data_IF_456668425042
#
_entry.id   IF_456668425042
#
_cell.length_a   1.000
_cell.length_b   1.000
_cell.length_c   1.000
_cell.angle_alpha   90.00
_cell.angle_beta   90.00
_cell.angle_gamma   90.00
#
_symmetry.space_group_name_H-M   'P 1'
#
loop_
_entity.id
_entity.type
_entity.pdbx_description
1 polymer ?
#
# COMPACT_ATOMS: atom_id res chain seq x y z
N UNK A 1 -8.21 13.79 9.59
CA UNK A 1 -9.09 12.86 10.17
C UNK A 1 -8.61 11.29 9.44
N UNK A 2 -8.10 10.45 10.19
CA UNK A 2 -7.57 9.28 9.40
C UNK A 2 -8.51 7.77 9.99
N UNK A 3 -8.61 6.98 8.82
CA UNK A 3 -9.25 5.42 9.25
C UNK A 3 -8.77 4.34 8.62
N UNK A 4 -8.61 3.70 8.74
CA UNK A 4 -8.09 2.83 8.36
C UNK A 4 -8.88 1.12 8.87
N UNK A 5 -8.69 0.21 8.14
CA UNK A 5 -9.07 -1.45 8.21
C UNK A 5 -8.64 -2.32 7.44
N UNK A 6 -8.41 -3.65 7.89
CA UNK A 6 -8.09 -4.61 7.35
C UNK A 6 -8.77 -5.58 7.41
N UNK A 7 -9.57 -6.21 5.91
CA UNK A 7 -9.98 -7.41 5.66
C UNK A 7 -9.47 -8.30 5.33
N UNK A 8 -9.47 -9.41 5.97
CA UNK A 8 -9.10 -10.84 5.35
C UNK A 8 -10.07 -11.73 4.55
N UNK A 9 -9.45 -12.63 3.43
CA UNK A 9 -10.24 -12.97 2.52
C UNK A 9 -9.43 -14.45 2.56
N UNK A 10 -10.20 -15.54 1.98
CA UNK A 10 -9.26 -16.83 1.23
C UNK A 10 -7.82 -16.17 0.61
N UNK A 11 -8.39 -15.63 -0.50
CA UNK A 11 -7.29 -14.85 -1.13
C UNK A 11 -5.89 -14.10 -0.84
N UNK A 12 -6.24 -13.72 0.14
CA UNK A 12 -5.14 -13.00 1.21
C UNK A 12 -5.74 -11.72 1.97
N UNK A 13 -5.10 -10.36 2.32
CA UNK A 13 -5.65 -9.56 2.66
C UNK A 13 -5.62 -8.17 2.05
N UNK A 14 -6.80 -7.60 2.23
CA UNK A 14 -6.66 -5.87 2.07
C UNK A 14 -7.14 -5.17 3.10
N UNK A 15 -5.86 -4.01 2.88
CA UNK A 15 -5.76 -3.03 3.71
C UNK A 15 -5.84 -1.53 3.46
N UNK A 16 -7.42 -1.28 3.73
CA UNK A 16 -7.85 0.12 3.86
C UNK A 16 -7.67 1.14 4.69
N UNK A 17 -7.18 2.72 3.88
CA UNK A 17 -6.68 3.51 4.74
C UNK A 17 -6.88 5.16 3.94
N UNK A 18 -7.92 5.21 5.22
CA UNK A 18 -8.16 6.68 4.51
C UNK A 18 -8.34 7.76 5.19
N UNK A 19 -7.59 9.00 4.04
CA UNK A 19 -6.75 10.32 5.00
C UNK A 19 -7.92 11.44 4.46
N UNK A 20 -8.61 12.26 5.32
CA UNK A 20 -9.52 12.74 4.85
C UNK A 20 -8.70 14.10 5.42
N UNK A 21 -8.03 15.45 4.67
CA UNK A 21 -7.41 16.80 4.67
C UNK A 21 -8.23 17.79 4.94
N UNK A 22 -7.45 19.29 5.38
CA UNK A 22 -8.52 20.44 5.15
C UNK A 22 -9.26 20.68 4.41
N UNK A 23 -8.17 20.93 3.27
CA UNK A 23 -8.10 21.53 1.79
C UNK A 23 -8.09 20.07 0.60
N UNK A 24 -8.61 20.38 -0.45
CA UNK A 24 -8.33 19.49 -1.33
C UNK A 24 -6.53 19.47 -2.09
N UNK A 25 -5.91 21.05 -2.22
CA UNK A 25 -4.96 20.80 -2.51
C UNK A 25 -3.90 20.19 -1.83
N UNK A 26 -4.12 19.67 -0.34
CA UNK A 26 -3.19 19.18 0.61
C UNK A 26 -3.42 17.44 0.07
N UNK A 27 -4.73 17.20 -0.01
CA UNK A 27 -4.97 15.65 -0.27
C UNK A 27 -4.55 15.22 -1.61
N UNK A 28 -4.41 16.41 -3.05
CA UNK A 28 -3.57 16.24 -4.23
C UNK A 28 -2.23 16.11 -3.97
N UNK A 29 -1.42 17.01 -2.88
CA UNK A 29 -0.12 16.90 -2.68
C UNK A 29 0.34 15.30 -2.00
N UNK A 30 -0.73 15.26 -1.10
CA UNK A 30 0.04 13.74 -0.43
C UNK A 30 -0.41 12.70 -1.44
N UNK A 31 -1.33 12.58 -2.51
CA UNK A 31 -1.69 11.26 -3.42
C UNK A 31 -0.41 11.57 -4.42
N UNK A 32 0.18 12.71 -4.59
CA UNK A 32 1.01 12.62 -5.99
C UNK A 32 2.58 12.15 -4.81
N UNK A 33 2.30 12.88 -3.70
CA UNK A 33 3.67 11.83 -2.74
C UNK A 33 3.85 10.59 -3.43
N UNK A 34 2.72 10.06 -2.27
CA UNK A 34 2.47 8.47 -2.27
C UNK A 34 2.91 7.73 -3.25
N UNK A 35 1.83 8.54 -4.94
CA UNK A 35 2.41 7.70 -6.36
C UNK A 35 3.90 7.38 -6.21
N UNK A 36 4.64 8.92 -5.98
CA UNK A 36 5.93 8.57 -6.39
C UNK A 36 6.48 8.47 -5.94
N UNK A 37 6.55 7.98 -4.33
CA UNK A 37 6.86 6.78 -3.18
C UNK A 37 6.78 5.55 -3.89
N UNK A 38 5.12 5.16 -4.54
CA UNK A 38 5.00 3.94 -5.05
C UNK A 38 5.66 3.55 -6.34
N UNK A 39 6.34 4.25 -6.99
CA UNK A 39 6.81 4.09 -8.25
C UNK A 39 8.03 3.92 -8.02
N UNK A 40 8.91 4.86 -7.00
CA UNK A 40 10.47 4.22 -6.38
C UNK A 40 10.54 3.04 -5.85
N UNK A 41 9.24 2.95 -4.70
CA UNK A 41 10.00 1.77 -3.95
C UNK A 41 9.20 0.85 -4.68
N UNK A 42 8.33 0.54 -5.46
CA UNK A 42 8.11 -0.46 -6.43
C UNK A 42 9.17 -0.85 -7.01
N UNK A 43 9.60 -0.07 -8.42
CA UNK A 43 10.83 -0.21 -9.01
C UNK A 43 11.97 -0.65 -8.25
N UNK A 44 12.64 -0.04 -7.26
CA UNK A 44 13.57 -0.56 -6.48
C UNK A 44 13.89 -1.92 -5.96
N UNK A 45 12.40 -2.11 -5.00
CA UNK A 45 12.23 -3.40 -4.67
C UNK A 45 11.72 -4.54 -4.76
N UNK A 46 11.48 -4.35 -6.41
CA UNK A 46 10.95 -5.53 -7.24
C UNK A 46 12.86 -6.08 -8.27
N UNK A 47 13.47 -5.55 -8.16
CA UNK A 47 14.44 -5.24 -9.02
C UNK A 47 15.77 -6.28 -7.77
N UNK A 48 15.40 -5.75 -6.67
CA UNK A 48 16.30 -6.95 -5.09
C UNK A 48 16.23 -8.09 -5.67
N UNK A 49 17.65 -8.43 -5.31
CA UNK A 49 17.80 -9.72 -4.92
C UNK A 49 17.43 -10.52 -4.17
N UNK A 50 16.80 -9.90 -3.11
CA UNK A 50 16.63 -10.18 -1.37
C UNK A 50 14.85 -10.85 -1.58
N UNK A 51 14.39 -11.84 -1.58
CA UNK A 51 13.20 -12.26 -1.53
C UNK A 51 11.94 -11.77 -0.81
N UNK A 52 12.66 -11.19 0.34
CA UNK A 52 11.80 -10.16 1.56
C UNK A 52 11.85 -8.64 0.31
N UNK A 53 12.25 -8.15 -0.14
CA UNK A 53 12.18 -6.88 -0.77
C UNK A 53 11.48 -7.40 -1.97
N UNK A 54 11.73 -8.60 -2.78
CA UNK A 54 10.78 -8.77 -3.75
C UNK A 54 8.95 -8.91 -3.68
N UNK A 55 9.12 -9.54 -1.86
CA UNK A 55 7.63 -9.43 -1.49
C UNK A 55 6.94 -7.85 -1.24
N UNK A 56 7.61 -7.20 -0.91
CA UNK A 56 7.52 -5.99 -0.58
C UNK A 56 7.31 -5.08 -1.52
N UNK A 57 8.35 -5.52 -2.28
CA UNK A 57 8.05 -4.73 -3.85
C UNK A 57 6.74 -4.87 -4.99
N UNK A 58 5.93 -6.66 -4.54
CA UNK A 58 4.55 -6.72 -4.96
C UNK A 58 3.79 -5.75 -4.08
N UNK A 59 3.89 -5.97 -2.65
CA UNK A 59 2.89 -5.38 -1.98
C UNK A 59 2.96 -3.66 -2.53
N UNK A 60 4.06 -2.69 -2.46
CA UNK A 60 3.99 -1.43 -2.87
C UNK A 60 3.24 -1.00 -4.83
N UNK A 61 3.73 -2.32 -5.24
CA UNK A 61 3.01 -2.08 -6.66
C UNK A 61 1.42 -2.86 -6.90
N UNK A 62 1.01 -3.44 -5.85
CA UNK A 62 -0.62 -3.93 -5.67
C UNK A 62 -1.10 -2.78 -4.96
N UNK A 63 -0.65 -1.61 -4.33
CA UNK A 63 -1.34 -0.61 -3.60
C UNK A 63 -2.55 0.37 -4.92
N UNK A 64 -2.90 0.60 -4.12
CA UNK A 64 -3.98 1.36 -4.98
C UNK A 64 -4.33 3.01 -4.34
N UNK A 65 -3.53 3.77 -5.04
CA UNK A 65 -4.14 5.53 -4.60
C UNK A 65 -5.03 6.36 -5.10
N UNK A 66 -6.31 6.56 -4.43
CA UNK A 66 -7.54 7.41 -5.17
C UNK A 66 -7.32 8.69 -4.47
N UNK A 67 -7.71 9.75 -4.97
CA UNK A 67 -8.20 11.07 -4.93
C UNK A 67 -9.14 11.43 -4.57
N UNK A 68 -10.08 11.90 -3.95
CA UNK A 68 -11.64 12.15 -4.09
C UNK A 68 -11.99 13.36 -3.11
N UNK A 69 -11.75 14.31 -3.90
CA UNK A 69 -11.98 15.87 -2.75
C UNK A 69 -10.52 16.21 -2.10
N UNK A 70 -10.97 16.42 -1.09
CA UNK A 70 -10.15 16.63 0.06
C UNK A 70 -9.84 15.15 1.01
N UNK A 71 -10.31 13.68 0.37
CA UNK A 71 -9.77 12.60 0.66
C UNK A 71 -9.17 11.77 -0.54
N UNK A 72 -8.02 11.10 0.84
CA UNK A 72 -6.50 10.48 -0.04
C UNK A 72 -7.02 8.65 0.40
N UNK A 73 -7.21 7.62 -0.27
CA UNK A 73 -7.67 6.23 -0.05
C UNK A 73 -6.28 5.66 -0.38
N UNK A 74 -6.17 5.10 0.61
CA UNK A 74 -5.02 3.91 -0.25
C UNK A 74 -5.57 2.36 0.19
N UNK A 75 -5.72 1.58 -0.78
CA UNK A 75 -6.44 0.39 -0.61
C UNK A 75 -5.00 -0.72 -1.04
N UNK A 76 -4.29 -1.48 -0.11
CA UNK A 76 -2.99 -2.61 -0.48
C UNK A 76 -3.87 -3.88 -0.58
N UNK A 77 -3.75 -4.71 -1.81
CA UNK A 77 -4.07 -6.11 -1.72
C UNK A 77 -2.42 -6.67 -1.59
N UNK A 78 -2.97 -7.42 -0.33
CA UNK A 78 -1.62 -8.29 0.08
C UNK A 78 -2.29 -9.91 -0.08
N UNK A 79 -1.51 -10.56 -1.50
CA UNK A 79 -2.01 -12.54 -1.67
C UNK A 79 -1.35 -12.99 -0.66
N UNK A 80 -2.09 -13.96 -0.26
CA UNK A 80 -2.13 -14.96 0.64
C UNK A 80 -0.44 -15.86 0.91
N UNK A 81 0.15 -15.62 -0.01
CA UNK A 81 1.11 -16.28 0.05
C UNK A 81 2.39 -15.41 0.39
N UNK A 82 2.44 -14.24 -0.09
CA UNK A 82 3.06 -13.06 1.06
C UNK A 82 2.66 -12.99 2.31
N UNK A 83 1.62 -12.79 2.77
CA UNK A 83 1.21 -12.91 4.11
C UNK A 83 2.09 -14.29 4.81
N UNK A 84 2.18 -15.46 4.33
CA UNK A 84 3.01 -16.71 4.96
C UNK A 84 4.27 -16.01 4.72
N UNK A 85 4.54 -15.41 4.03
CA UNK A 85 6.25 -15.05 3.81
C UNK A 85 6.44 -13.86 5.23
N UNK A 86 5.53 -13.30 5.72
CA UNK A 86 5.54 -12.18 6.72
C UNK A 86 5.30 -12.99 8.30
N UNK A 87 4.55 -13.98 8.12
CA UNK A 87 4.39 -14.45 9.19
C UNK A 87 5.74 -15.65 9.56
N UNK A 88 6.45 -16.46 8.26
CA UNK A 88 7.43 -17.13 8.81
C UNK A 88 8.52 -16.30 9.32
N UNK A 89 8.40 -15.10 9.30
CA UNK A 89 9.75 -14.28 9.92
C UNK A 89 9.17 -13.72 10.90
N UNK A 90 8.21 -14.27 12.22
CA UNK A 90 7.66 -13.77 13.20
C UNK A 90 8.33 -15.02 13.87
N UNK A 91 8.43 -16.12 13.57
CA UNK A 91 8.41 -17.07 14.61
C UNK A 91 10.24 -17.14 15.29
#
# INVERSE_FOLDING_TARGET
LASGGMDMTSDGAVLGAMVRTHKPEQAKNLSDMLQGLQMMGGGILSNSKRPEQQVYGRVIQGATIALRGSDVVLDVTVAQADLEFFGSKIK
#
